data_IF_672488750701
#
_entry.id   IF_672488750701
#
_cell.length_a   1.000
_cell.length_b   1.000
_cell.length_c   1.000
_cell.angle_alpha   90.00
_cell.angle_beta   90.00
_cell.angle_gamma   90.00
#
_symmetry.space_group_name_H-M   'P 1'
#
loop_
_entity.id
_entity.type
_entity.pdbx_description
1 polymer ?
#
# COMPACT_ATOMS: atom_id res chain seq x y z
N UNK A 1 -12.55 17.22 -2.02
CA UNK A 1 -12.75 16.79 -3.29
C UNK A 1 -12.86 15.47 -3.70
N UNK A 2 -13.82 14.75 -3.81
CA UNK A 2 -14.64 13.89 -4.87
C UNK A 2 -13.79 13.30 -5.81
N UNK A 3 -13.07 12.53 -5.82
CA UNK A 3 -12.76 11.61 -7.24
C UNK A 3 -13.19 10.76 -7.85
N UNK A 4 -13.90 10.71 -8.81
CA UNK A 4 -14.63 9.91 -9.34
C UNK A 4 -13.56 9.12 -10.21
N UNK A 5 -13.07 7.97 -9.47
CA UNK A 5 -12.20 6.75 -9.96
C UNK A 5 -13.66 5.64 -10.47
N UNK A 6 -13.16 6.13 -11.56
CA UNK A 6 -13.53 5.06 -12.56
C UNK A 6 -12.77 4.07 -13.66
N UNK A 7 -12.99 2.62 -13.07
CA UNK A 7 -12.23 1.46 -13.29
C UNK A 7 -12.67 1.08 -14.95
N UNK A 8 -11.93 0.84 -15.78
CA UNK A 8 -11.76 0.34 -17.31
C UNK A 8 -12.08 -1.27 -17.00
N UNK A 9 -13.10 -2.08 -17.08
CA UNK A 9 -13.39 -2.80 -16.31
C UNK A 9 -13.18 -4.21 -17.43
N UNK A 10 -13.37 -3.56 -18.63
CA UNK A 10 -13.43 -4.57 -19.86
C UNK A 10 -11.82 -4.50 -20.02
N UNK A 11 -11.23 -3.11 -20.06
CA UNK A 11 -9.60 -3.68 -20.31
C UNK A 11 -9.16 -4.60 -19.13
N UNK A 12 -9.45 -4.34 -18.27
CA UNK A 12 -8.63 -5.56 -17.41
C UNK A 12 -9.37 -6.68 -17.32
N UNK A 13 -9.98 -7.30 -18.06
CA UNK A 13 -10.42 -8.71 -18.22
C UNK A 13 -9.94 -8.97 -19.17
N UNK A 14 -9.65 -7.77 -20.47
CA UNK A 14 -8.93 -8.85 -21.65
C UNK A 14 -7.71 -9.05 -21.72
N UNK A 15 -7.17 -8.08 -20.49
CA UNK A 15 -5.40 -8.58 -19.99
C UNK A 15 -5.38 -9.54 -19.14
N UNK A 16 -6.51 -9.91 -18.09
CA UNK A 16 -6.57 -11.23 -17.36
C UNK A 16 -6.23 -12.36 -18.29
N UNK A 17 -7.43 -12.77 -19.25
CA UNK A 17 -7.89 -13.63 -20.37
C UNK A 17 -6.51 -13.64 -21.49
N UNK A 18 -5.47 -12.52 -21.48
CA UNK A 18 -4.50 -13.04 -22.13
C UNK A 18 -3.26 -13.28 -21.41
N UNK A 19 -3.06 -12.69 -19.83
CA UNK A 19 -2.35 -13.14 -18.47
C UNK A 19 -3.01 -15.19 -18.69
N UNK A 20 -3.70 -15.51 -18.38
CA UNK A 20 -4.20 -17.01 -18.51
C UNK A 20 -3.55 -17.62 -19.14
N UNK A 21 -3.84 -17.18 -20.44
CA UNK A 21 -3.30 -17.76 -21.58
C UNK A 21 -1.73 -17.91 -21.58
N UNK A 22 -0.98 -17.11 -21.59
CA UNK A 22 0.82 -17.00 -21.41
C UNK A 22 0.92 -17.93 -20.13
N UNK A 23 0.08 -18.07 -19.05
CA UNK A 23 0.32 -18.58 -18.32
C UNK A 23 -0.21 -20.10 -18.28
N UNK A 24 -0.66 -20.71 -19.15
CA UNK A 24 -1.25 -22.00 -19.87
C UNK A 24 -2.43 -22.49 -18.99
N UNK A 25 -3.07 -21.90 -18.14
CA UNK A 25 -4.41 -22.03 -17.47
C UNK A 25 -5.29 -22.52 -18.37
N UNK A 26 -6.11 -23.68 -17.98
CA UNK A 26 -7.47 -23.57 -18.48
C UNK A 26 -8.58 -22.62 -17.56
N UNK A 27 -9.66 -22.34 -17.93
CA UNK A 27 -10.58 -21.96 -16.82
C UNK A 27 -11.09 -22.47 -15.58
N UNK A 28 -11.37 -24.00 -15.89
CA UNK A 28 -11.21 -25.27 -14.89
C UNK A 28 -9.91 -24.92 -14.13
N UNK A 29 -8.56 -25.01 -14.19
CA UNK A 29 -7.34 -24.83 -13.25
C UNK A 29 -7.58 -23.20 -12.55
N UNK A 30 -8.13 -22.24 -13.48
CA UNK A 30 -8.25 -21.23 -13.03
C UNK A 30 -8.59 -21.13 -11.71
N UNK A 31 -9.97 -21.67 -11.96
CA UNK A 31 -11.46 -21.65 -11.14
C UNK A 31 -10.93 -22.26 -9.66
N UNK A 32 -10.29 -23.47 -9.69
CA UNK A 32 -9.56 -24.25 -8.84
C UNK A 32 -8.35 -23.51 -8.19
N UNK A 33 -7.86 -22.44 -8.51
CA UNK A 33 -6.64 -21.50 -8.33
C UNK A 33 -7.42 -20.63 -7.72
N UNK A 34 -8.29 -20.16 -7.94
CA UNK A 34 -8.92 -19.08 -7.38
C UNK A 34 -10.05 -19.02 -6.03
N UNK A 35 -10.41 -20.52 -6.44
CA UNK A 35 -11.14 -21.07 -4.96
C UNK A 35 -12.51 -20.63 -5.75
N UNK A 36 -13.25 -20.72 -7.03
CA UNK A 36 -14.06 -20.22 -7.21
C UNK A 36 -14.83 -21.61 -8.79
N UNK A 37 -16.04 -21.32 -9.02
CA UNK A 37 -16.09 -22.47 -9.96
C UNK A 37 -16.03 -22.00 -11.52
N UNK A 38 -15.58 -23.00 -12.35
CA UNK A 38 -15.53 -22.58 -14.11
C UNK A 38 -16.62 -21.75 -14.34
N UNK A 39 -18.00 -21.79 -14.05
CA UNK A 39 -18.66 -21.01 -14.75
C UNK A 39 -18.64 -19.48 -14.18
N UNK A 40 -18.07 -19.33 -13.12
CA UNK A 40 -17.58 -17.69 -12.60
C UNK A 40 -16.45 -17.05 -13.74
N UNK A 41 -15.27 -17.88 -13.92
CA UNK A 41 -14.45 -17.21 -14.43
C UNK A 41 -14.55 -17.17 -15.80
N UNK A 42 -15.75 -18.25 -16.50
CA UNK A 42 -16.57 -17.48 -17.74
C UNK A 42 -17.31 -16.59 -17.73
N UNK A 43 -17.95 -16.29 -16.58
CA UNK A 43 -18.32 -15.23 -16.44
C UNK A 43 -17.70 -13.61 -16.57
N UNK A 44 -16.39 -13.76 -15.92
CA UNK A 44 -15.44 -13.18 -15.58
C UNK A 44 -15.06 -13.01 -16.69
N UNK A 45 -14.30 -13.78 -17.51
CA UNK A 45 -13.61 -13.77 -18.59
C UNK A 45 -15.18 -13.13 -20.04
N UNK A 46 -16.18 -13.48 -20.23
CA UNK A 46 -17.02 -12.50 -21.02
C UNK A 46 -17.55 -11.54 -20.66
N UNK A 47 -17.31 -10.79 -19.60
CA UNK A 47 -17.46 -9.90 -18.84
C UNK A 47 -18.90 -9.07 -18.32
N UNK A 48 -19.53 -10.46 -17.88
CA UNK A 48 -20.93 -10.37 -17.60
C UNK A 48 -20.77 -9.94 -15.92
N UNK A 49 -21.42 -8.53 -15.94
CA UNK A 49 -21.34 -7.56 -14.80
C UNK A 49 -22.13 -8.16 -13.48
N UNK A 50 -22.79 -9.18 -13.63
CA UNK A 50 -23.38 -10.00 -12.42
C UNK A 50 -22.22 -11.12 -11.91
N UNK A 51 -21.27 -10.71 -11.36
CA UNK A 51 -20.30 -11.43 -10.54
C UNK A 51 -19.57 -10.83 -9.14
N UNK A 52 -19.57 -11.90 -8.02
CA UNK A 52 -18.99 -10.95 -6.75
C UNK A 52 -17.60 -10.32 -7.62
N UNK A 53 -17.39 -9.12 -6.69
CA UNK A 53 -16.27 -8.81 -6.65
C UNK A 53 -14.90 -9.50 -5.58
N UNK A 54 -15.57 -10.12 -4.64
CA UNK A 54 -14.52 -11.16 -4.28
C UNK A 54 -14.55 -12.24 -5.33
N UNK A 55 -14.91 -12.79 -5.77
CA UNK A 55 -14.60 -13.69 -6.77
C UNK A 55 -13.81 -13.08 -8.33
N UNK A 56 -14.01 -11.66 -8.15
CA UNK A 56 -12.89 -11.39 -9.54
C UNK A 56 -11.75 -10.71 -9.02
N UNK A 57 -11.61 -10.72 -7.74
CA UNK A 57 -10.22 -9.86 -7.11
C UNK A 57 -9.59 -11.66 -6.55
N UNK A 58 -10.40 -12.64 -6.36
CA UNK A 58 -9.30 -13.81 -6.61
C UNK A 58 -8.54 -14.58 -7.51
N UNK A 59 -9.77 -13.88 -8.70
CA UNK A 59 -8.97 -14.72 -10.35
C UNK A 59 -8.12 -13.82 -10.54
N UNK A 60 -8.00 -12.29 -10.36
CA UNK A 60 -7.49 -10.69 -10.47
C UNK A 60 -5.61 -11.44 -9.56
N UNK A 61 -6.45 -12.00 -8.37
CA UNK A 61 -4.83 -12.51 -7.57
C UNK A 61 -4.30 -13.57 -7.86
N UNK A 62 -4.68 -14.67 -8.48
CA UNK A 62 -3.85 -15.76 -8.89
C UNK A 62 -3.30 -15.78 -10.12
N UNK A 63 -3.53 -14.43 -11.18
CA UNK A 63 -2.57 -14.31 -12.35
C UNK A 63 -2.08 -12.91 -12.38
N UNK A 64 -1.72 -12.58 -10.84
CA UNK A 64 -1.07 -11.52 -11.05
C UNK A 64 -1.15 -10.06 -11.09
N UNK A 65 -2.59 -9.84 -11.14
CA UNK A 65 -2.93 -8.54 -11.34
C UNK A 65 -3.70 -7.64 -10.69
N UNK A 66 -3.29 -8.62 -9.14
CA UNK A 66 -3.39 -7.58 -8.09
C UNK A 66 -1.75 -7.22 -7.28
N UNK A 67 -1.43 -6.09 -6.92
CA UNK A 67 -0.41 -5.58 -6.06
C UNK A 67 -0.72 -5.84 -4.96
N UNK A 68 0.20 -7.06 -4.69
CA UNK A 68 0.46 -7.59 -3.46
C UNK A 68 1.40 -7.42 -2.50
N UNK A 69 2.02 -6.21 -2.81
CA UNK A 69 3.26 -4.82 -2.07
C UNK A 69 2.78 -4.96 -1.04
N UNK A 70 2.94 -5.30 0.49
CA UNK A 70 2.63 -5.21 1.54
C UNK A 70 3.94 -4.55 2.56
N UNK A 71 3.40 -3.78 3.28
CA UNK A 71 4.27 -3.39 4.42
C UNK A 71 3.96 -3.90 6.10
N UNK A 72 5.41 -4.56 6.21
CA UNK A 72 5.29 -4.54 7.76
C UNK A 72 5.89 -3.77 8.61
N UNK A 73 4.93 -2.99 9.39
CA UNK A 73 6.02 -1.76 9.97
C UNK A 73 6.73 -2.51 11.34
N UNK A 74 7.90 -2.09 11.83
CA UNK A 74 7.98 -2.24 13.29
C UNK A 74 8.32 -0.57 13.71
N UNK A 75 6.91 -0.48 14.15
CA UNK A 75 7.01 0.91 14.60
C UNK A 75 7.60 1.05 16.36
N UNK A 76 8.12 -0.48 16.92
CA UNK A 76 8.03 -0.29 18.17
C UNK A 76 9.83 0.26 18.41
N UNK A 77 10.54 -0.21 16.89
CA UNK A 77 11.81 0.80 17.10
C UNK A 77 11.97 1.72 16.29
N UNK A 78 11.09 2.82 16.21
CA UNK A 78 11.01 3.89 15.85
C UNK A 78 12.01 5.01 16.56
N UNK A 79 12.70 5.71 15.73
CA UNK A 79 13.65 7.15 16.74
C UNK A 79 13.49 8.54 16.08
N UNK A 80 13.60 9.40 16.69
CA UNK A 80 13.88 10.53 16.07
C UNK A 80 15.27 10.64 16.15
N UNK A 81 15.25 11.30 14.58
CA UNK A 81 17.00 11.43 14.30
C UNK A 81 16.69 13.51 14.10
N UNK A 82 17.79 13.99 14.99
CA UNK A 82 17.42 15.16 15.33
C UNK A 82 18.08 15.87 14.03
N UNK A 83 19.43 15.54 13.46
CA UNK A 83 19.61 16.53 12.20
C UNK A 83 18.98 16.46 11.14
N UNK A 84 17.95 15.56 10.71
CA UNK A 84 17.04 15.20 9.35
C UNK A 84 15.68 16.26 9.85
N UNK A 85 15.14 16.09 10.93
CA UNK A 85 14.06 16.03 11.90
C UNK A 85 13.05 15.47 11.37
N UNK A 86 13.22 14.24 11.53
CA UNK A 86 12.61 13.04 11.13
C UNK A 86 12.06 11.99 12.40
N UNK A 87 11.03 11.38 12.40
CA UNK A 87 10.88 10.22 12.80
C UNK A 87 11.07 9.20 12.10
N UNK A 88 11.96 8.20 12.21
CA UNK A 88 12.03 7.02 11.56
C UNK A 88 11.45 5.42 12.13
N UNK A 89 10.86 4.75 11.18
CA UNK A 89 10.78 3.70 11.61
C UNK A 89 11.50 2.95 10.39
N UNK A 90 11.49 0.94 10.39
CA UNK A 90 11.57 0.27 9.58
C UNK A 90 10.14 -0.55 8.99
N UNK A 91 10.32 -0.60 7.94
CA UNK A 91 9.21 -1.52 7.80
C UNK A 91 9.59 -2.58 6.56
N UNK A 92 9.55 -4.05 6.55
CA UNK A 92 9.36 -5.25 5.70
C UNK A 92 8.60 -5.22 4.90
N UNK A 93 9.00 -5.16 3.10
CA UNK A 93 8.33 -5.34 2.18
C UNK A 93 8.92 -6.78 1.85
N UNK A 94 8.49 -7.77 1.79
CA UNK A 94 8.55 -9.89 1.14
C UNK A 94 10.12 -9.89 1.20
N UNK A 95 11.07 -8.88 0.23
CA UNK A 95 12.21 -9.37 0.42
C UNK A 95 13.28 -8.75 0.80
N UNK A 96 12.83 -7.25 1.44
CA UNK A 96 13.59 -6.02 1.74
C UNK A 96 13.37 -4.89 2.31
N UNK A 97 14.61 -4.35 3.69
CA UNK A 97 13.66 -3.55 4.36
C UNK A 97 13.52 -2.11 3.57
N UNK A 98 12.76 -1.49 4.32
CA UNK A 98 12.71 -0.34 3.58
C UNK A 98 12.34 0.61 5.15
N UNK A 99 13.33 2.13 4.86
CA UNK A 99 13.44 2.50 5.34
C UNK A 99 12.27 3.48 5.21
N UNK A 100 11.43 4.15 6.42
CA UNK A 100 10.38 5.09 6.80
C UNK A 100 10.67 6.23 7.13
N UNK A 101 9.87 7.23 6.96
CA UNK A 101 10.60 8.92 7.70
C UNK A 101 8.81 9.22 7.91
N UNK A 102 8.70 10.09 8.41
CA UNK A 102 8.06 11.03 8.44
C UNK A 102 8.35 12.38 9.48
N UNK A 103 8.52 13.58 8.76
CA UNK A 103 8.99 15.07 8.89
C UNK A 103 8.52 15.41 10.32
N UNK A 104 8.97 16.14 10.69
CA UNK A 104 8.72 16.91 12.16
C UNK A 104 7.73 17.94 11.54
N UNK A 105 7.38 18.66 10.75
CA UNK A 105 6.80 19.50 10.07
C UNK A 105 5.60 18.45 10.04
N UNK A 106 5.27 17.29 9.11
CA UNK A 106 3.83 17.00 8.80
C UNK A 106 3.85 16.27 10.23
N UNK A 107 4.55 16.16 11.18
CA UNK A 107 3.92 15.54 12.30
C UNK A 107 3.49 16.38 12.94
N UNK A 108 3.76 17.76 13.38
CA UNK A 108 3.57 19.09 13.59
C UNK A 108 2.06 19.37 13.17
N UNK A 109 1.85 19.85 11.90
CA UNK A 109 0.55 20.52 11.16
C UNK A 109 -0.17 19.04 10.86
N UNK A 110 -0.32 17.73 11.33
CA UNK A 110 -1.52 17.44 10.75
C UNK A 110 -1.64 16.17 12.33
N UNK A 111 -0.44 16.37 12.87
CA UNK A 111 -1.04 15.35 14.07
C UNK A 111 -0.69 16.51 15.54
N UNK A 112 -0.18 17.46 15.59
CA UNK A 112 -1.05 18.62 16.87
C UNK A 112 0.61 18.34 17.52
N UNK A 113 1.87 18.13 17.18
CA UNK A 113 3.17 17.83 17.89
C UNK A 113 3.45 19.28 17.78
N UNK A 114 3.41 20.60 19.03
CA UNK A 114 4.54 21.62 19.64
C UNK A 114 5.84 21.41 19.70
N UNK A 115 6.65 21.86 18.33
CA UNK A 115 7.70 21.76 18.07
C UNK A 115 8.42 22.84 19.20
N UNK A 116 9.01 22.54 20.30
CA UNK A 116 9.66 23.27 21.36
C UNK A 116 11.61 23.68 21.01
N UNK A 117 11.55 24.77 20.86
CA UNK A 117 12.97 25.07 21.07
C UNK A 117 13.28 24.63 21.94
N UNK A 118 14.48 24.41 22.21
CA UNK A 118 15.44 23.66 23.04
C UNK A 118 15.91 22.61 24.15
N UNK A 119 14.48 22.21 23.52
CA UNK A 119 14.03 20.77 24.60
C UNK A 119 13.32 19.72 23.85
N UNK A 120 14.39 19.28 22.94
CA UNK A 120 13.91 18.08 22.14
C UNK A 120 14.16 16.97 22.51
N UNK A 121 12.99 16.20 24.01
CA UNK A 121 13.61 15.08 23.99
C UNK A 121 12.49 14.27 22.70
N UNK A 122 13.38 13.50 22.70
CA UNK A 122 13.33 12.72 21.54
C UNK A 122 11.91 11.87 21.63
N UNK A 123 11.87 11.24 23.15
CA UNK A 123 10.50 10.46 23.30
C UNK A 123 9.28 11.06 22.59
N UNK A 124 9.12 12.48 22.84
CA UNK A 124 7.38 13.04 22.45
C UNK A 124 7.42 12.76 21.06
N UNK A 125 8.16 13.20 20.32
CA UNK A 125 8.08 12.86 18.83
C UNK A 125 7.63 11.51 18.35
N UNK A 126 8.22 10.68 19.32
CA UNK A 126 8.27 8.81 19.10
C UNK A 126 6.84 9.21 19.50
N UNK A 127 6.66 9.53 20.70
CA UNK A 127 5.33 9.17 21.37
C UNK A 127 3.78 9.84 20.62
N UNK A 128 4.13 10.70 19.73
CA UNK A 128 3.09 11.25 18.98
C UNK A 128 2.90 10.77 18.14
N UNK A 129 3.95 10.01 17.00
CA UNK A 129 4.07 9.10 16.12
C UNK A 129 3.74 7.67 16.30
N UNK A 130 3.90 7.06 17.58
CA UNK A 130 3.28 5.85 17.98
C UNK A 130 1.26 6.23 18.16
N UNK A 131 1.08 7.32 18.73
CA UNK A 131 -0.17 7.25 19.35
C UNK A 131 -0.80 7.65 17.88
N UNK A 132 -0.31 7.69 16.59
CA UNK A 132 -0.82 8.24 15.43
C UNK A 132 -0.67 7.48 14.25
N UNK A 133 0.23 6.26 14.52
CA UNK A 133 0.81 4.89 13.92
C UNK A 133 -0.11 4.50 12.82
N UNK A 134 -1.11 4.15 12.99
CA UNK A 134 -2.21 3.75 12.11
C UNK A 134 -2.28 4.70 10.62
N UNK A 135 -2.57 5.93 11.50
CA UNK A 135 -2.62 6.67 9.83
C UNK A 135 -1.29 6.95 9.20
N UNK A 136 -0.21 7.42 10.16
CA UNK A 136 0.86 7.38 9.35
C UNK A 136 1.43 6.08 8.78
N UNK A 137 1.57 5.03 8.97
CA UNK A 137 1.93 3.96 8.51
C UNK A 137 0.87 3.60 7.16
N UNK A 138 -0.51 4.20 7.37
CA UNK A 138 -1.37 4.26 5.65
C UNK A 138 -0.66 4.73 5.00
N UNK A 139 -0.16 6.47 5.29
CA UNK A 139 0.44 7.10 4.12
C UNK A 139 1.68 6.36 3.61
N UNK A 140 2.13 5.81 4.35
CA UNK A 140 3.95 5.41 4.11
C UNK A 140 3.45 4.62 2.94
N UNK A 141 2.29 3.55 3.19
CA UNK A 141 2.16 2.66 2.70
C UNK A 141 1.66 2.97 1.43
N UNK A 142 0.58 3.95 1.04
CA UNK A 142 0.01 4.43 0.19
C UNK A 142 0.89 4.87 -0.44
N UNK A 143 2.07 5.93 0.22
CA UNK A 143 3.62 6.52 -0.81
C UNK A 143 4.36 5.03 -1.57
N UNK A 144 4.39 3.71 -0.88
CA UNK A 144 5.13 2.95 -0.91
C UNK A 144 4.37 2.37 -2.31
N UNK A 145 2.85 2.38 -2.15
CA UNK A 145 2.27 1.56 -3.69
C UNK A 145 2.63 2.51 -4.71
N UNK A 146 2.52 3.50 -4.60
CA UNK A 146 2.26 4.65 -5.66
C UNK A 146 3.85 5.02 -6.23
N UNK A 147 4.98 3.71 -5.93
CA UNK A 147 6.63 3.82 -5.91
C UNK A 147 7.16 4.96 -6.09
N UNK A 148 6.86 6.37 -5.21
CA UNK A 148 7.36 7.99 -5.28
C UNK A 148 8.25 7.23 -3.78
N UNK A 149 9.14 7.10 -3.90
CA UNK A 149 10.64 7.07 -2.73
C UNK A 149 11.10 8.14 -3.13
N UNK A 150 12.40 8.26 -1.89
CA UNK A 150 13.65 9.20 -1.92
C UNK A 150 15.07 8.60 -2.78
N UNK A 151 15.53 9.60 -3.36
CA UNK A 151 16.98 8.98 -4.26
C UNK A 151 17.54 7.94 -3.66
N UNK A 152 17.64 7.43 -2.19
CA UNK A 152 18.03 6.75 -1.25
C UNK A 152 17.57 5.58 -0.74
N UNK A 153 16.55 5.32 -2.04
CA UNK A 153 15.23 4.17 -1.59
C UNK A 153 14.17 4.57 -0.47
N UNK A 154 14.40 5.29 0.57
CA UNK A 154 13.57 5.77 1.63
C UNK A 154 12.54 5.85 1.06
N UNK A 155 11.33 5.83 2.07
CA UNK A 155 10.27 6.42 2.31
C UNK A 155 9.95 7.44 2.97
N UNK A 156 9.98 8.67 2.69
CA UNK A 156 9.89 10.21 3.75
C UNK A 156 8.24 10.88 3.39
N UNK A 157 7.60 11.02 4.58
CA UNK A 157 6.05 11.84 4.81
C UNK A 157 6.02 13.06 4.65
N UNK A 158 5.90 13.82 4.15
CA UNK A 158 5.99 15.57 4.09
C UNK A 158 4.41 15.68 4.22
N UNK A 159 4.36 17.50 4.42
CA UNK A 159 3.30 17.78 4.94
C UNK A 159 2.10 17.76 3.42
N UNK A 160 2.63 17.88 2.46
CA UNK A 160 1.91 17.41 1.17
C UNK A 160 1.61 16.66 0.69
N UNK A 161 1.96 15.44 1.54
CA UNK A 161 1.58 13.69 1.35
C UNK A 161 0.73 13.58 2.00
N UNK A 162 -0.21 14.26 3.44
CA UNK A 162 -1.22 13.62 4.53
C UNK A 162 -2.66 14.63 4.62
#
# INVERSE_FOLDING_TARGET
>A
MERNICINWSVIVEEAHLRRKQLGFTQERLGILAGVGTPTVSHFENGHQNILLSSAMSILGVLGMLDSRNLTFDTNRAFYEPYRMVVICSAVSREAEVLCAISLEALSDHFGVEIKEGVVSSNIYVKEFLANKSKICHAMEKKFLAGSFEADGSILIKTEDL
#
